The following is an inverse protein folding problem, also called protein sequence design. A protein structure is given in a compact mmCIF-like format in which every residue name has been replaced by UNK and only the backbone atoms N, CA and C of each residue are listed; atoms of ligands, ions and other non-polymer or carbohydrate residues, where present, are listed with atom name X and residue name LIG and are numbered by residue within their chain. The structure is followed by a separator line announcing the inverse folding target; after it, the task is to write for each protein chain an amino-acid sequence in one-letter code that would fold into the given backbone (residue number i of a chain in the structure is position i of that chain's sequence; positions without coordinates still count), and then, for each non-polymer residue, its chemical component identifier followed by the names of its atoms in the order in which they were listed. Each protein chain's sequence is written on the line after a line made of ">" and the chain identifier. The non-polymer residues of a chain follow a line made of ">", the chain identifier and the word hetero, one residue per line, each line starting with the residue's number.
data_IF_790251465105
#
_entry.id   IF_790251465105
#
_cell.length_a   1.000
_cell.length_b   1.000
_cell.length_c   1.000
_cell.angle_alpha   90.00
_cell.angle_beta   90.00
_cell.angle_gamma   90.00
#
_symmetry.space_group_name_H-M   'P 1'
#
loop_
_entity.id
_entity.type
_entity.pdbx_description
1 polymer ?
#
# COMPACT_ATOMS: atom_id res chain seq x y z
N UNK A 1 40.31 76.12 10.10
CA UNK A 1 39.63 75.03 11.06
C UNK A 1 38.55 73.99 9.88
N UNK A 2 38.94 73.06 9.56
CA UNK A 2 37.85 72.10 8.63
C UNK A 2 37.57 70.62 9.08
N UNK A 3 36.15 71.29 9.45
CA UNK A 3 35.50 69.63 9.80
C UNK A 3 35.14 68.37 8.68
N UNK A 4 36.04 67.40 8.57
CA UNK A 4 35.58 66.60 7.48
C UNK A 4 34.76 65.50 8.09
N UNK A 5 33.51 65.17 7.62
CA UNK A 5 32.52 64.31 8.36
C UNK A 5 32.88 63.22 7.22
N UNK A 6 33.25 61.96 7.84
CA UNK A 6 32.91 60.64 7.52
C UNK A 6 32.04 60.01 7.75
N UNK A 7 31.26 59.69 5.97
CA UNK A 7 30.01 58.89 6.32
C UNK A 7 30.27 57.54 5.71
N UNK A 8 30.04 57.02 6.81
CA UNK A 8 29.89 54.92 7.05
C UNK A 8 28.90 54.27 6.49
N UNK A 9 29.17 53.84 5.61
CA UNK A 9 28.46 53.21 4.43
C UNK A 9 28.01 51.75 5.21
N UNK A 10 27.29 51.85 5.83
CA UNK A 10 26.57 49.98 6.53
C UNK A 10 26.36 48.88 5.02
N UNK A 11 26.89 47.84 5.27
CA UNK A 11 26.74 47.78 4.09
C UNK A 11 25.81 46.56 4.76
N UNK A 12 24.65 46.29 3.72
CA UNK A 12 23.25 45.39 4.83
C UNK A 12 23.48 43.96 4.19
N UNK A 13 24.05 43.41 4.69
CA UNK A 13 24.27 41.26 4.43
C UNK A 13 23.12 40.92 4.38
N UNK A 14 22.02 40.65 3.66
CA UNK A 14 20.97 40.16 3.39
C UNK A 14 20.92 38.67 3.43
N UNK A 15 20.82 38.10 4.94
CA UNK A 15 20.68 36.65 4.81
C UNK A 15 19.46 35.91 4.22
N UNK A 16 19.83 35.39 3.40
CA UNK A 16 18.90 34.59 2.45
C UNK A 16 18.78 32.89 2.87
N UNK A 17 17.48 33.52 3.75
CA UNK A 17 16.84 31.55 4.62
C UNK A 17 16.32 31.13 2.98
N UNK A 18 18.23 30.11 3.31
CA UNK A 18 17.48 28.86 1.70
C UNK A 18 16.36 28.03 2.90
N UNK A 19 14.94 27.86 2.66
CA UNK A 19 14.23 27.27 2.63
C UNK A 19 14.69 25.87 2.21
N UNK A 20 14.94 24.56 2.66
CA UNK A 20 15.10 23.69 2.16
C UNK A 20 14.01 22.86 2.57
N UNK A 21 13.24 22.64 1.20
CA UNK A 21 12.00 21.95 1.12
C UNK A 21 12.06 20.59 1.74
N UNK A 22 12.54 19.87 2.85
CA UNK A 22 12.41 18.65 2.84
C UNK A 22 11.36 17.88 2.09
N UNK A 23 11.82 17.34 0.99
CA UNK A 23 11.12 15.98 0.07
C UNK A 23 10.99 15.56 1.16
N UNK A 24 9.37 14.81 1.09
CA UNK A 24 9.51 13.40 1.74
C UNK A 24 10.17 12.46 1.23
N UNK A 25 11.52 11.44 2.10
CA UNK A 25 11.72 10.40 1.30
C UNK A 25 10.87 9.97 0.53
N UNK A 26 10.53 9.60 -0.65
CA UNK A 26 9.65 8.39 -0.98
C UNK A 26 10.35 7.36 0.20
N UNK A 27 8.93 6.72 0.40
CA UNK A 27 9.54 5.59 1.36
C UNK A 27 10.22 4.38 0.50
N UNK A 28 11.52 4.06 0.52
CA UNK A 28 12.41 3.05 -0.14
C UNK A 28 11.75 2.11 0.29
N UNK A 29 11.18 1.34 -1.29
CA UNK A 29 10.48 0.09 -0.58
C UNK A 29 11.39 -1.42 -0.16
N UNK A 30 11.16 -1.75 0.20
CA UNK A 30 12.64 -3.15 0.64
C UNK A 30 12.63 -3.56 0.21
N UNK A 31 14.01 -4.62 -0.02
CA UNK A 31 14.39 -5.04 -1.31
C UNK A 31 14.09 -6.50 -0.57
N UNK A 32 13.22 -6.97 -1.53
CA UNK A 32 12.70 -8.84 -1.03
C UNK A 32 13.79 -9.53 -2.01
N UNK A 33 13.31 -10.94 -2.09
CA UNK A 33 14.06 -11.93 -2.79
C UNK A 33 14.17 -11.33 -4.09
N UNK A 34 15.22 -11.63 -4.77
CA UNK A 34 15.24 -11.57 -6.49
C UNK A 34 14.56 -13.08 -6.93
N UNK A 35 14.02 -12.93 -7.43
CA UNK A 35 13.08 -14.30 -8.09
C UNK A 35 14.53 -14.72 -9.37
N UNK A 36 14.37 -15.98 -9.60
CA UNK A 36 14.82 -16.22 -10.55
C UNK A 36 14.56 -16.38 -12.14
N UNK A 37 13.19 -15.29 -12.07
CA UNK A 37 12.73 -14.81 -13.47
C UNK A 37 11.48 -13.89 -12.62
N UNK A 38 11.93 -12.61 -14.13
CA UNK A 38 11.08 -11.31 -13.47
C UNK A 38 9.08 -12.18 -13.65
N UNK A 39 8.69 -12.10 -12.39
CA UNK A 39 7.51 -12.44 -12.59
C UNK A 39 6.40 -11.44 -13.18
N UNK A 40 6.31 -10.40 -13.46
CA UNK A 40 5.98 -9.08 -13.74
C UNK A 40 6.27 -9.34 -15.60
N UNK A 41 4.95 -8.61 -16.38
CA UNK A 41 5.27 -7.93 -17.46
C UNK A 41 4.78 -6.68 -17.77
N UNK A 42 4.87 -5.98 -18.88
CA UNK A 42 4.16 -4.57 -18.98
C UNK A 42 2.56 -5.31 -19.71
N UNK A 43 1.43 -4.54 -19.15
CA UNK A 43 -0.19 -4.39 -19.58
C UNK A 43 -0.22 -4.18 -20.33
N UNK A 44 -0.85 -5.06 -21.98
CA UNK A 44 -1.34 -4.06 -23.33
C UNK A 44 -0.27 -2.52 -23.40
N UNK A 45 1.47 -2.75 -23.28
CA UNK A 45 1.71 -1.77 -23.45
C UNK A 45 1.88 -0.33 -22.97
N UNK A 46 0.86 -0.59 -21.92
CA UNK A 46 0.53 0.74 -21.02
C UNK A 46 2.07 0.42 -19.51
N UNK A 47 1.05 1.61 -18.80
CA UNK A 47 2.34 1.72 -17.80
C UNK A 47 2.08 0.92 -16.35
N UNK A 48 0.54 -0.15 -16.29
CA UNK A 48 0.28 -1.16 -15.84
C UNK A 48 1.10 -2.21 -16.02
N UNK A 49 1.48 -3.31 -14.84
CA UNK A 49 2.12 -4.18 -15.44
C UNK A 49 1.06 -5.35 -14.99
N UNK A 50 1.55 -6.73 -15.21
CA UNK A 50 0.65 -7.94 -15.05
C UNK A 50 1.38 -8.86 -14.34
N UNK A 51 1.59 -9.42 -13.27
CA UNK A 51 1.98 -10.73 -12.38
C UNK A 51 1.57 -11.71 -13.32
N UNK A 52 2.34 -12.55 -14.20
CA UNK A 52 2.25 -13.59 -15.09
C UNK A 52 1.39 -14.92 -14.51
N UNK A 53 1.56 -15.46 -13.62
CA UNK A 53 0.86 -16.79 -12.99
C UNK A 53 -0.38 -16.63 -12.44
N UNK A 54 -0.92 -15.09 -11.88
CA UNK A 54 -2.00 -14.84 -11.23
C UNK A 54 -2.85 -14.25 -12.10
N UNK A 55 -2.49 -13.25 -13.32
CA UNK A 55 -3.07 -12.58 -14.30
C UNK A 55 -3.56 -11.30 -13.55
N UNK A 56 -2.81 -11.26 -12.08
CA UNK A 56 -3.41 -9.43 -12.22
C UNK A 56 -2.73 -8.29 -12.09
N UNK A 57 -3.37 -7.38 -12.31
CA UNK A 57 -3.10 -6.28 -12.99
C UNK A 57 -3.06 -5.45 -12.24
N UNK A 58 -1.74 -4.49 -12.34
CA UNK A 58 -1.73 -3.70 -11.58
C UNK A 58 -1.62 -1.63 -12.11
N UNK A 59 -2.36 -1.02 -12.34
CA UNK A 59 -2.05 0.02 -12.30
C UNK A 59 -1.03 1.00 -11.79
N UNK A 60 -0.38 1.91 -12.87
CA UNK A 60 0.66 3.04 -12.43
C UNK A 60 -0.20 3.99 -11.33
N UNK A 61 -1.47 4.30 -12.08
CA UNK A 61 -2.05 5.21 -11.12
C UNK A 61 -4.02 4.26 -10.79
N UNK A 62 -4.48 3.88 -10.01
CA UNK A 62 -5.51 3.65 -9.54
C UNK A 62 -6.24 4.10 -8.42
N UNK A 63 -8.01 4.95 -8.61
CA UNK A 63 -8.52 5.01 -7.36
C UNK A 63 -7.88 6.39 -6.97
N UNK A 64 -6.64 7.26 -7.39
CA UNK A 64 -5.60 8.30 -6.67
C UNK A 64 -4.72 7.74 -6.14
N UNK A 65 -4.50 6.40 -6.11
CA UNK A 65 -3.45 5.86 -5.38
C UNK A 65 -2.08 5.92 -6.63
N UNK A 66 -0.86 5.95 -6.30
CA UNK A 66 0.02 6.10 -7.34
C UNK A 66 1.16 4.32 -6.93
N UNK A 67 1.39 3.85 -7.90
CA UNK A 67 2.47 2.20 -7.33
C UNK A 67 3.29 3.28 -7.22
N UNK A 68 4.35 2.77 -6.17
CA UNK A 68 5.63 3.01 -5.91
C UNK A 68 6.62 2.20 -6.33
N UNK A 69 6.41 0.65 -6.26
CA UNK A 69 7.05 -0.36 -5.82
C UNK A 69 6.69 -1.81 -6.13
N UNK A 70 7.08 -2.70 -7.02
CA UNK A 70 6.83 -3.81 -6.69
C UNK A 70 7.87 -5.00 -5.92
N UNK A 71 7.74 -6.11 -5.43
CA UNK A 71 9.04 -6.63 -4.67
C UNK A 71 8.13 -8.16 -4.46
N UNK A 72 9.05 -8.93 -4.71
CA UNK A 72 8.72 -10.60 -4.51
C UNK A 72 9.67 -11.07 -3.09
N UNK A 73 8.31 -11.97 -2.40
CA UNK A 73 9.06 -12.33 -1.57
C UNK A 73 9.59 -13.98 -1.33
N UNK A 74 9.38 -14.52 -2.72
CA UNK A 74 10.36 -15.97 -2.66
C UNK A 74 10.64 -15.73 -4.55
N UNK A 75 11.85 -17.04 -4.21
CA UNK A 75 12.74 -17.26 -5.56
C UNK A 75 11.64 -17.40 -6.95
N UNK A 76 10.04 -18.28 -6.20
CA UNK A 76 8.98 -18.25 -8.22
C UNK A 76 8.57 -17.17 -8.39
N UNK A 77 8.46 -16.09 -7.77
CA UNK A 77 7.82 -14.66 -7.72
C UNK A 77 6.73 -15.20 -7.60
N UNK A 78 5.70 -15.79 -6.99
CA UNK A 78 4.40 -16.22 -6.69
C UNK A 78 3.79 -15.89 -5.49
N UNK A 79 4.96 -15.06 -4.65
CA UNK A 79 4.55 -14.36 -3.43
C UNK A 79 5.07 -13.18 -3.72
N UNK A 80 4.28 -12.18 -3.69
CA UNK A 80 4.91 -10.62 -4.07
C UNK A 80 3.95 -9.41 -3.31
N UNK A 81 4.58 -8.03 -2.98
CA UNK A 81 3.80 -6.94 -2.66
C UNK A 81 3.98 -5.99 -3.33
N UNK A 82 3.21 -5.26 -4.10
CA UNK A 82 2.70 -4.01 -4.47
C UNK A 82 2.33 -2.90 -3.57
N UNK A 83 3.20 -1.93 -3.47
CA UNK A 83 3.03 -0.50 -2.87
C UNK A 83 2.55 0.56 -3.25
N UNK A 84 1.21 1.00 -3.20
CA UNK A 84 0.64 1.92 -3.29
C UNK A 84 0.49 3.11 -2.25
N UNK A 85 0.53 4.81 -2.95
CA UNK A 85 0.34 5.71 -2.25
C UNK A 85 0.02 6.84 -2.48
N UNK A 86 -1.50 7.66 -1.59
CA UNK A 86 -1.99 8.47 -1.89
C UNK A 86 -1.92 9.29 -0.56
N UNK A 87 -2.03 11.15 -1.34
CA UNK A 87 -1.78 12.06 -0.32
C UNK A 87 -3.31 12.49 -0.37
N UNK A 88 -3.56 12.26 0.84
CA UNK A 88 -4.64 12.79 1.48
C UNK A 88 -5.15 14.37 2.68
N UNK A 89 -5.45 15.34 1.93
CA UNK A 89 -4.39 16.59 2.84
C UNK A 89 -2.98 17.02 2.59
N UNK A 90 -2.16 16.68 3.64
CA UNK A 90 -0.84 16.97 3.36
C UNK A 90 -0.15 15.71 3.90
N UNK A 91 -1.18 14.73 4.36
CA UNK A 91 -0.45 13.07 4.59
C UNK A 91 -0.66 12.44 3.50
N UNK A 92 0.52 11.50 3.42
CA UNK A 92 0.34 10.59 2.46
C UNK A 92 0.21 8.99 3.49
N UNK A 93 -0.93 8.15 2.67
CA UNK A 93 -1.22 7.05 3.05
C UNK A 93 -0.09 6.09 1.55
N UNK A 94 0.29 5.23 2.91
CA UNK A 94 0.39 3.91 2.07
C UNK A 94 -0.01 2.35 2.00
N UNK A 95 -0.03 2.01 1.42
CA UNK A 95 -1.17 0.49 1.32
C UNK A 95 0.29 -0.42 0.69
N UNK A 96 0.49 -1.61 1.55
CA UNK A 96 0.91 -2.25 0.94
C UNK A 96 -0.06 -3.72 0.53
N UNK A 97 -0.23 -4.06 -0.87
CA UNK A 97 -1.02 -5.38 -1.09
C UNK A 97 -0.10 -6.19 -1.29
N UNK A 98 -0.30 -7.21 -0.69
CA UNK A 98 0.50 -8.68 -0.82
C UNK A 98 -0.24 -9.76 -1.51
N UNK A 99 0.14 -10.53 -2.46
CA UNK A 99 -0.60 -11.22 -3.00
C UNK A 99 0.26 -12.76 -3.20
N UNK A 100 -0.32 -13.54 -2.30
CA UNK A 100 0.04 -15.02 -2.05
C UNK A 100 -0.31 -16.28 -2.36
N UNK A 101 0.12 -17.13 -2.81
CA UNK A 101 -0.40 -18.76 -3.96
C UNK A 101 -0.58 -19.33 -2.64
N UNK A 102 -2.15 -19.36 -2.52
CA UNK A 102 -2.36 -20.19 -1.29
C UNK A 102 -3.90 -20.84 -1.38
N UNK A 103 -3.66 -22.42 -0.92
CA UNK A 103 -4.68 -23.31 -1.47
C UNK A 103 -5.50 -23.93 -0.12
N UNK A 104 -6.86 -23.61 -0.29
CA UNK A 104 -7.80 -24.38 0.95
C UNK A 104 -7.62 -23.34 1.71
N UNK A 105 -7.61 -22.58 1.89
CA UNK A 105 -7.37 -20.81 3.08
C UNK A 105 -8.90 -19.83 2.99
N UNK A 106 -9.55 -19.71 4.09
CA UNK A 106 -10.54 -18.77 4.01
C UNK A 106 -9.56 -17.73 3.96
N UNK A 107 -10.14 -16.44 3.77
CA UNK A 107 -10.09 -14.78 4.15
C UNK A 107 -10.05 -14.50 5.46
N UNK A 108 -10.83 -15.09 6.07
CA UNK A 108 -10.82 -14.91 7.71
C UNK A 108 -9.46 -15.83 8.24
N UNK A 109 -8.94 -16.89 7.76
CA UNK A 109 -7.95 -17.88 8.27
C UNK A 109 -6.69 -17.09 8.09
N UNK A 110 -6.60 -16.51 6.50
CA UNK A 110 -5.40 -15.54 6.46
C UNK A 110 -5.20 -14.47 7.31
N UNK A 111 -6.45 -13.52 7.17
CA UNK A 111 -6.31 -12.92 7.99
C UNK A 111 -6.29 -12.81 9.60
N UNK A 112 -6.25 -14.04 10.14
CA UNK A 112 -5.74 -14.48 11.37
C UNK A 112 -4.81 -14.43 11.89
N UNK A 113 -3.79 -15.48 10.74
CA UNK A 113 -2.58 -15.69 10.34
C UNK A 113 -1.28 -14.31 10.62
N UNK A 114 -1.97 -13.32 9.92
CA UNK A 114 -1.41 -12.11 9.72
C UNK A 114 -1.48 -11.20 10.73
N UNK A 115 -2.61 -11.07 11.24
CA UNK A 115 -3.46 -10.28 12.39
C UNK A 115 -2.29 -9.90 13.30
N UNK A 116 -1.53 -10.65 14.12
CA UNK A 116 -0.16 -11.08 14.79
C UNK A 116 0.58 -10.11 14.54
N UNK A 117 1.25 -10.24 13.16
CA UNK A 117 2.27 -9.38 13.07
C UNK A 117 2.07 -8.18 12.64
N UNK A 118 0.88 -7.72 12.18
CA UNK A 118 0.49 -6.45 11.75
C UNK A 118 0.68 -5.91 13.03
N UNK A 119 0.03 -6.41 13.90
CA UNK A 119 -0.45 -5.57 15.37
C UNK A 119 0.88 -5.88 16.16
N UNK A 120 2.20 -6.19 15.98
CA UNK A 120 3.10 -6.14 16.63
C UNK A 120 3.85 -4.48 16.15
N UNK A 121 4.06 -4.55 15.13
CA UNK A 121 4.56 -3.41 14.38
C UNK A 121 4.29 -1.82 15.41
N UNK A 122 2.84 -1.88 16.15
CA UNK A 122 2.49 -0.71 16.70
C UNK A 122 2.47 -0.81 18.13
N UNK A 123 2.88 0.51 18.91
CA UNK A 123 2.78 0.38 20.24
C UNK A 123 1.05 0.43 20.45
N UNK A 124 1.03 -0.77 22.16
CA UNK A 124 -0.55 -0.59 22.24
C UNK A 124 -1.51 -0.58 21.32
N UNK A 125 -1.37 -1.83 20.30
CA UNK A 125 -2.29 -2.28 19.60
C UNK A 125 -3.62 -2.98 19.92
N UNK A 126 -4.46 -2.32 19.71
CA UNK A 126 -5.72 -2.84 19.96
C UNK A 126 -6.54 -2.96 18.64
N UNK A 127 -7.80 -3.63 19.00
CA UNK A 127 -8.87 -3.76 18.16
C UNK A 127 -10.13 -2.97 18.36
N UNK A 128 -10.13 -2.26 17.14
CA UNK A 128 -11.24 -1.10 16.74
C UNK A 128 -12.59 -1.97 16.32
N UNK A 129 -12.10 -2.42 15.71
CA UNK A 129 -13.28 -3.46 14.72
C UNK A 129 -13.36 -4.86 13.82
N UNK A 130 -13.39 -6.02 13.91
CA UNK A 130 -12.93 -6.90 12.58
C UNK A 130 -14.49 -7.98 12.48
N UNK A 131 -14.24 -8.24 11.09
CA UNK A 131 -15.47 -8.78 10.44
C UNK A 131 -15.63 -8.78 9.12
N UNK A 132 -16.34 -9.64 8.18
CA UNK A 132 -16.82 -10.12 7.17
C UNK A 132 -17.04 -8.48 6.07
N UNK A 133 -15.82 -8.43 5.48
CA UNK A 133 -15.62 -7.32 4.66
C UNK A 133 -16.40 -7.51 3.46
N UNK A 134 -17.13 -6.76 3.02
CA UNK A 134 -17.92 -6.70 1.35
C UNK A 134 -17.06 -5.60 0.55
N UNK A 135 -16.88 -6.85 -0.74
CA UNK A 135 -15.91 -6.04 -1.75
C UNK A 135 -17.16 -5.12 -2.90
N UNK A 136 -16.99 -3.97 -2.83
CA UNK A 136 -17.95 -3.61 -3.50
C UNK A 136 -18.20 -3.56 -5.13
N UNK A 137 -19.32 -4.25 -5.84
CA UNK A 137 -19.30 -5.20 -7.33
C UNK A 137 -18.78 -6.25 -6.88
N UNK A 138 -18.18 -7.05 -6.00
CA UNK A 138 -18.06 -8.39 -6.24
C UNK A 138 -18.18 -9.29 -5.10
N UNK A 139 -19.81 -9.72 -5.28
CA UNK A 139 -20.65 -10.63 -4.41
C UNK A 139 -20.31 -11.96 -4.49
N UNK A 140 -18.99 -12.43 -5.08
CA UNK A 140 -18.33 -13.61 -5.42
C UNK A 140 -17.26 -13.69 -4.59
N UNK A 141 -16.81 -12.42 -4.06
CA UNK A 141 -15.12 -12.61 -2.76
C UNK A 141 -15.82 -12.65 -1.62
N UNK A 142 -14.63 -13.59 -0.83
CA UNK A 142 -14.89 -13.70 0.47
C UNK A 142 -13.96 -13.08 0.55
N UNK A 143 -14.09 -12.14 1.98
CA UNK A 143 -13.32 -10.90 2.31
C UNK A 143 -13.35 -10.66 4.15
N UNK A 144 -12.18 -10.31 4.75
CA UNK A 144 -12.01 -9.81 6.13
C UNK A 144 -11.65 -8.99 6.68
N UNK A 145 -11.89 -8.44 7.23
CA UNK A 145 -10.83 -6.83 7.46
C UNK A 145 -10.48 -6.69 9.44
N UNK A 146 -10.01 -6.33 9.85
CA UNK A 146 -9.77 -5.88 10.64
C UNK A 146 -9.20 -3.70 10.93
N UNK A 147 -10.21 -3.25 11.95
CA UNK A 147 -9.00 -1.79 11.86
C UNK A 147 -8.77 -2.08 13.67
N UNK A 148 -7.43 -1.44 13.52
CA UNK A 148 -6.77 -1.49 14.86
C UNK A 148 -6.44 0.08 15.11
N UNK A 149 -6.55 0.21 16.61
CA UNK A 149 -6.38 1.69 17.17
C UNK A 149 -4.26 1.08 17.54
N UNK A 150 -2.96 1.73 17.33
CA UNK A 150 -2.34 1.79 17.72
C UNK A 150 -1.24 3.24 17.80
N UNK A 151 -0.10 3.06 18.18
CA UNK A 151 0.66 4.15 18.08
C UNK A 151 2.18 4.28 17.59
N UNK A 152 2.56 5.05 16.83
CA UNK A 152 3.78 5.28 16.02
C UNK A 152 4.67 6.32 16.40
N UNK A 153 5.51 6.70 16.79
CA UNK A 153 6.26 7.73 17.17
C UNK A 153 5.94 8.46 18.31
N UNK A 154 4.58 8.44 19.33
CA UNK A 154 3.62 8.09 20.26
C UNK A 154 2.18 9.46 19.00
N UNK A 155 2.83 8.84 18.00
CA UNK A 155 1.18 9.54 17.31
C UNK A 155 -0.06 8.73 17.32
N UNK A 156 -1.27 8.64 17.60
CA UNK A 156 -2.40 7.60 17.20
C UNK A 156 -2.54 7.55 15.90
N UNK A 157 -2.47 6.23 15.22
CA UNK A 157 -2.56 5.69 14.46
C UNK A 157 -3.80 4.60 13.87
N UNK A 158 -4.45 4.69 13.04
CA UNK A 158 -5.37 3.45 12.39
C UNK A 158 -4.54 2.82 11.64
N UNK A 159 -4.48 1.31 11.49
CA UNK A 159 -4.22 0.02 10.48
C UNK A 159 -5.12 -0.75 10.46
N UNK A 160 -5.42 -0.41 8.90
CA UNK A 160 -6.43 -1.44 8.09
C UNK A 160 -5.87 -2.66 7.98
N UNK A 161 -6.12 -3.84 8.05
CA UNK A 161 -5.70 -5.26 7.53
C UNK A 161 -6.98 -6.18 7.02
N UNK A 162 -7.08 -6.09 5.60
CA UNK A 162 -7.98 -6.48 4.92
C UNK A 162 -7.34 -7.63 4.06
N UNK A 163 -7.78 -9.12 4.40
CA UNK A 163 -8.00 -10.00 3.48
C UNK A 163 -8.83 -10.32 2.20
N UNK A 164 -8.45 -10.60 1.20
CA UNK A 164 -9.50 -11.57 -0.11
C UNK A 164 -9.03 -12.69 0.00
N UNK A 165 -9.97 -13.45 -0.28
CA UNK A 165 -9.82 -14.42 -1.03
C UNK A 165 -10.01 -14.40 -2.41
N UNK A 166 -9.40 -14.68 -3.89
CA UNK A 166 -9.70 -14.53 -4.73
C UNK A 166 -9.58 -16.33 -5.13
N UNK A 167 -9.45 -17.26 -4.79
CA UNK A 167 -9.46 -19.03 -5.14
C UNK A 167 -8.43 -19.16 -5.06
N UNK A 168 -7.13 -19.39 -5.88
CA UNK A 168 -5.74 -20.14 -5.80
C UNK A 168 -4.77 -18.85 -5.13
N UNK A 169 -5.60 -17.58 -5.20
CA UNK A 169 -4.72 -16.16 -4.66
C UNK A 169 -5.31 -15.82 -3.69
N UNK A 170 -4.46 -15.37 -2.54
CA UNK A 170 -5.27 -14.42 -1.63
C UNK A 170 -4.50 -13.01 -1.66
N UNK A 171 -5.35 -11.85 -1.31
CA UNK A 171 -4.73 -10.76 -1.71
C UNK A 171 -5.28 -10.49 0.03
N UNK A 172 -4.00 -9.33 0.66
CA UNK A 172 -4.12 -9.01 1.75
C UNK A 172 -3.34 -7.32 1.31
N UNK A 173 -4.05 -6.28 1.93
CA UNK A 173 -3.91 -5.14 2.04
C UNK A 173 -4.01 -4.58 3.55
N UNK A 174 -2.70 -4.11 3.36
CA UNK A 174 -2.20 -3.90 5.24
C UNK A 174 -2.20 -1.81 4.93
N UNK A 175 -3.01 -1.17 5.34
CA UNK A 175 -2.59 0.48 5.50
C UNK A 175 -3.02 0.97 6.66
N UNK A 176 -1.86 2.20 6.62
CA UNK A 176 -1.84 2.90 8.22
C UNK A 176 -1.37 4.15 7.55
N UNK A 177 -2.53 4.71 8.84
CA UNK A 177 -3.23 6.92 8.69
C UNK A 177 -2.77 6.61 10.32
N UNK A 178 -2.63 8.60 10.06
CA UNK A 178 -3.00 8.44 11.19
C UNK A 178 -4.19 8.60 11.87
N UNK A 179 -4.84 9.05 12.79
CA UNK A 179 -6.40 8.67 13.22
C UNK A 179 -7.32 9.85 13.12
N UNK A 180 -6.70 11.11 12.51
CA UNK A 180 -6.97 12.03 11.72
C UNK A 180 -8.10 12.00 10.64
N UNK A 181 -7.67 10.74 9.88
CA UNK A 181 -7.78 10.79 8.37
C UNK A 181 -8.77 9.48 8.48
N UNK A 182 -9.34 8.92 9.58
CA UNK A 182 -9.57 7.58 9.43
C UNK A 182 -11.31 7.62 8.46
N UNK A 183 -12.12 8.83 8.44
CA UNK A 183 -13.00 8.91 7.36
C UNK A 183 -12.46 8.73 5.75
N UNK A 184 -11.65 9.87 5.81
CA UNK A 184 -11.00 9.97 3.88
C UNK A 184 -10.16 8.50 3.87
N UNK A 185 -9.42 8.18 4.57
CA UNK A 185 -8.92 7.03 4.66
C UNK A 185 -9.71 5.67 4.64
N UNK A 186 -10.45 5.33 5.23
CA UNK A 186 -11.55 4.31 4.74
C UNK A 186 -12.09 4.35 3.56
N UNK A 187 -12.46 5.75 2.81
CA UNK A 187 -13.47 6.05 1.75
C UNK A 187 -11.84 5.89 0.57
N UNK A 188 -11.15 6.36 0.59
CA UNK A 188 -10.02 5.65 -0.30
C UNK A 188 -9.78 4.35 -0.49
N UNK A 189 -9.28 3.29 0.59
CA UNK A 189 -9.28 2.32 0.52
C UNK A 189 -10.44 1.36 -0.03
N UNK A 190 -11.61 1.80 0.37
CA UNK A 190 -12.61 1.07 -0.47
C UNK A 190 -12.79 0.93 -2.12
N UNK A 191 -12.57 2.31 -2.08
CA UNK A 191 -12.52 2.87 -3.69
C UNK A 191 -11.06 2.28 -4.22
N UNK A 192 -9.98 2.23 -3.30
CA UNK A 192 -8.85 0.99 -3.75
C UNK A 192 -9.26 -0.55 -4.46
N UNK A 193 -9.73 -0.89 -3.60
CA UNK A 193 -9.93 -2.35 -3.14
C UNK A 193 -11.56 -2.57 -4.49
N UNK A 194 -12.21 -1.86 -4.18
CA UNK A 194 -13.11 -1.71 -5.43
C UNK A 194 -12.61 -1.53 -7.25
N UNK A 195 -11.33 -0.71 -6.92
CA UNK A 195 -10.94 -0.86 -8.35
C UNK A 195 -10.56 -1.83 -8.90
N UNK A 196 -10.05 -2.95 -8.02
CA UNK A 196 -8.90 -3.89 -9.04
C UNK A 196 -9.94 -4.90 -8.73
N UNK A 197 -10.35 -5.11 -9.91
CA UNK A 197 -11.25 -6.49 -10.86
C UNK A 197 -10.82 -7.61 -11.15
N UNK A 198 -9.92 -8.15 -10.11
CA UNK A 198 -9.21 -9.23 -10.38
C UNK A 198 -9.76 -10.61 -10.23
N UNK A 199 -9.38 -11.49 -10.93
CA UNK A 199 -9.80 -12.91 -11.53
C UNK A 199 -8.92 -14.24 -11.23
N UNK A 200 -9.03 -15.10 -10.65
CA UNK A 200 -8.26 -16.47 -10.28
C UNK A 200 -8.06 -16.84 -11.47
N UNK A 201 -7.24 -16.94 -12.14
CA UNK A 201 -7.26 -18.14 -13.77
C UNK A 201 -7.86 -19.53 -12.99
N UNK A 202 -9.13 -19.44 -13.83
CA UNK A 202 -9.90 -20.68 -13.76
C UNK A 202 -8.84 -21.79 -14.58
N UNK A 203 -8.88 -22.98 -13.58
CA UNK A 203 -7.89 -24.41 -14.39
C UNK A 203 -8.94 -24.56 -15.58
N UNK A 204 -8.07 -24.45 -16.70
CA UNK A 204 -8.70 -24.98 -17.94
C UNK A 204 -8.60 -26.37 -18.03
N UNK A 205 -8.58 -27.38 -16.86
CA UNK A 205 -7.96 -28.47 -16.99
C UNK A 205 -9.42 -29.37 -16.91
N UNK A 206 -10.64 -28.67 -16.54
CA UNK A 206 -11.59 -29.96 -16.51
C UNK A 206 -12.43 -30.04 -17.31
N UNK A 207 -12.06 -29.43 -18.48
CA UNK A 207 -13.06 -29.85 -19.73
C UNK A 207 -12.67 -30.53 -21.63
N UNK A 208 -11.61 -31.60 -20.87
CA UNK A 208 -10.91 -32.68 -21.76
C UNK A 208 -11.33 -34.04 -21.48
N UNK A 209 -12.05 -33.92 -21.50
CA UNK A 209 -12.47 -35.74 -21.00
C UNK A 209 -13.86 -35.99 -21.57
N UNK A 210 -13.79 -36.40 -23.00
CA UNK A 210 -15.06 -37.07 -23.76
C UNK A 210 -13.93 -38.12 -25.38
#
# INVERSE_FOLDING_TARGET
>A
MGFRTSVSRGMLIGASVLCFASTPAAAECVIGSEPLFDPFAPYKGGSAIVHKDSGFVFPAETAGFRRLCEMTTDFSGDNFQIRYERTIGDQPIAVDIAVVHLEDLTARDHYRIIKPTVMSHYASASIESEGDYFVSGRDDLSAYQGIFDGQKDNVPWHVSLTAIDYGYWDARLIASYPHELDVPAQEALMELVAAFQWQSPVDEEEGGGD
#
